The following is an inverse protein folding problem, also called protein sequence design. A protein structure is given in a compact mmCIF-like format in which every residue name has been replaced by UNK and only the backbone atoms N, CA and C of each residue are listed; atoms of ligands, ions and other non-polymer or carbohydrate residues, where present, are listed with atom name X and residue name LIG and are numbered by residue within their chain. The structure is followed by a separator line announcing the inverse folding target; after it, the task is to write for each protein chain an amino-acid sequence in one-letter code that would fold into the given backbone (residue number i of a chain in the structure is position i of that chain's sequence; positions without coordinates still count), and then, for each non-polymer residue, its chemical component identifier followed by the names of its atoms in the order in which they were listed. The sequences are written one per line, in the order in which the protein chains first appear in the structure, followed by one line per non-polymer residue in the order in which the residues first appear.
data_IF_820402969251
#
_entry.id   IF_820402969251
#
_cell.length_a   1.000
_cell.length_b   1.000
_cell.length_c   1.000
_cell.angle_alpha   90.00
_cell.angle_beta   90.00
_cell.angle_gamma   90.00
#
_symmetry.space_group_name_H-M   'P 1'
#
loop_
_entity.id
_entity.type
_entity.pdbx_description
1 polymer ?
#
# COMPACT_ATOMS: atom_id res chain seq x y z
N UNK A 1 28.87 62.29 -29.66
CA UNK A 1 27.68 62.30 -29.28
C UNK A 1 27.25 60.66 -29.59
N UNK A 2 28.11 60.22 -30.58
CA UNK A 2 27.57 58.40 -30.47
C UNK A 2 27.59 57.79 -29.75
N UNK A 3 28.51 57.51 -28.65
CA UNK A 3 28.89 56.28 -28.00
C UNK A 3 27.75 56.27 -26.80
N UNK A 4 26.96 56.91 -26.23
CA UNK A 4 25.74 57.01 -25.44
C UNK A 4 25.05 56.09 -25.73
N UNK A 5 24.41 56.48 -27.20
CA UNK A 5 23.19 54.99 -27.43
C UNK A 5 23.52 54.15 -27.14
N UNK A 6 24.59 53.55 -27.28
CA UNK A 6 25.06 51.77 -27.28
C UNK A 6 25.23 51.67 -25.51
N UNK A 7 24.87 52.46 -24.79
CA UNK A 7 24.54 52.18 -23.31
C UNK A 7 23.21 51.72 -22.77
N UNK A 8 22.30 52.62 -23.57
CA UNK A 8 20.80 52.71 -23.29
C UNK A 8 20.08 51.40 -23.94
N UNK A 9 20.53 50.67 -24.93
CA UNK A 9 20.37 49.23 -25.84
C UNK A 9 20.65 48.23 -25.06
N UNK A 10 21.43 47.87 -23.93
CA UNK A 10 21.87 46.83 -22.94
C UNK A 10 21.30 46.33 -21.92
N UNK A 11 20.85 47.42 -21.33
CA UNK A 11 19.41 47.58 -20.54
C UNK A 11 18.29 47.05 -20.66
N UNK A 12 17.91 46.66 -21.76
CA UNK A 12 16.27 45.97 -22.44
C UNK A 12 16.44 44.29 -22.17
N UNK A 13 17.62 43.87 -22.25
CA UNK A 13 17.51 42.24 -21.69
C UNK A 13 17.21 41.54 -21.07
N UNK A 14 16.27 41.95 -20.04
CA UNK A 14 15.77 41.69 -19.41
C UNK A 14 15.58 40.02 -19.45
N UNK A 15 15.72 38.80 -18.26
CA UNK A 15 15.39 37.74 -18.69
C UNK A 15 13.68 37.20 -18.59
N UNK A 16 12.90 36.89 -19.33
CA UNK A 16 11.94 36.62 -19.07
C UNK A 16 12.17 35.28 -18.84
N UNK A 17 12.08 35.02 -17.63
CA UNK A 17 12.07 33.28 -17.09
C UNK A 17 10.29 33.38 -16.90
N UNK A 18 9.36 32.60 -17.03
CA UNK A 18 8.46 32.27 -16.96
C UNK A 18 8.44 31.35 -15.68
N UNK A 19 8.02 32.17 -14.39
CA UNK A 19 7.70 32.14 -13.40
C UNK A 19 7.19 30.39 -13.19
N UNK A 20 7.84 29.26 -13.01
CA UNK A 20 7.57 28.40 -12.78
C UNK A 20 6.92 28.09 -11.12
N UNK A 21 5.37 27.89 -11.48
CA UNK A 21 4.90 27.41 -9.92
C UNK A 21 5.56 26.60 -8.89
N UNK A 22 5.09 27.65 -7.89
CA UNK A 22 5.95 26.47 -6.88
C UNK A 22 5.04 25.24 -6.54
N UNK A 23 5.78 24.17 -6.50
CA UNK A 23 4.75 23.03 -6.53
C UNK A 23 3.65 23.28 -5.18
N UNK A 24 2.53 22.75 -5.01
CA UNK A 24 1.51 23.26 -3.99
C UNK A 24 1.92 22.20 -2.66
N UNK A 25 2.59 23.46 -1.52
CA UNK A 25 2.38 22.23 -0.81
C UNK A 25 1.77 21.09 0.67
N UNK A 26 2.22 20.22 0.04
CA UNK A 26 0.94 19.54 0.92
C UNK A 26 1.40 19.93 2.51
N UNK A 27 0.34 19.13 3.42
CA UNK A 27 0.07 19.14 4.68
C UNK A 27 1.38 18.54 5.40
N UNK A 28 1.97 19.15 6.41
CA UNK A 28 3.17 18.36 6.87
C UNK A 28 2.86 17.22 8.23
N UNK A 29 2.71 15.95 7.10
CA UNK A 29 1.95 14.90 8.16
C UNK A 29 3.69 14.15 8.98
N UNK A 30 3.33 14.55 10.56
CA UNK A 30 4.01 13.84 11.14
C UNK A 30 4.28 12.46 11.09
N UNK A 31 5.01 11.63 11.00
CA UNK A 31 4.87 10.01 9.83
C UNK A 31 5.91 9.57 11.38
N UNK A 32 5.85 8.56 12.28
CA UNK A 32 6.48 8.11 13.34
C UNK A 32 7.25 7.12 12.95
N UNK A 33 9.00 7.26 13.59
CA UNK A 33 9.60 5.96 13.34
C UNK A 33 9.04 4.47 13.02
N UNK A 34 9.34 3.63 12.75
CA UNK A 34 8.66 1.99 12.22
C UNK A 34 9.83 1.47 13.15
N UNK A 35 8.47 0.90 14.17
CA UNK A 35 9.04 -0.03 15.23
C UNK A 35 8.07 -1.11 14.87
N UNK A 36 8.73 -2.56 15.00
CA UNK A 36 8.13 -3.48 14.34
C UNK A 36 7.94 -4.34 15.59
N UNK A 37 6.69 -5.06 15.77
CA UNK A 37 6.88 -6.31 16.94
C UNK A 37 6.21 -7.29 16.09
N UNK A 38 6.57 -8.45 16.91
CA UNK A 38 5.55 -9.50 16.16
C UNK A 38 4.09 -9.84 16.37
N UNK A 39 3.40 -10.04 15.51
CA UNK A 39 1.87 -10.36 16.13
C UNK A 39 2.11 -11.89 16.45
N UNK A 40 1.43 -12.77 16.95
CA UNK A 40 1.42 -13.98 17.14
C UNK A 40 0.35 -14.95 17.50
N UNK A 41 -1.16 -15.33 17.29
CA UNK A 41 -2.24 -15.51 17.77
C UNK A 41 -1.99 -17.20 17.69
N UNK A 42 -2.29 -17.71 18.68
CA UNK A 42 -1.90 -19.41 18.91
C UNK A 42 -3.26 -20.01 18.28
N UNK A 43 -4.13 -19.08 17.72
CA UNK A 43 -5.11 -20.34 17.21
C UNK A 43 -5.33 -20.30 15.92
N UNK A 44 -4.07 -19.08 14.86
CA UNK A 44 -3.37 -19.14 13.91
C UNK A 44 -2.59 -19.73 13.19
N UNK A 45 -2.83 -20.16 11.60
CA UNK A 45 -1.38 -20.60 11.39
C UNK A 45 -0.56 -19.69 10.52
N UNK A 46 -0.23 -18.95 11.02
CA UNK A 46 0.42 -17.84 10.92
C UNK A 46 0.94 -16.83 11.59
N UNK A 47 1.85 -15.89 11.53
CA UNK A 47 2.70 -14.66 12.33
C UNK A 47 3.05 -14.06 11.44
N UNK A 48 2.84 -12.37 11.73
CA UNK A 48 4.02 -11.59 11.48
C UNK A 48 4.33 -10.57 12.55
N UNK A 49 5.20 -9.68 11.57
CA UNK A 49 5.24 -8.43 12.40
C UNK A 49 4.58 -7.18 12.09
N UNK A 50 3.60 -6.49 12.98
CA UNK A 50 3.23 -5.60 12.53
C UNK A 50 3.79 -4.35 13.36
N UNK A 51 3.77 -2.97 12.86
CA UNK A 51 4.29 -1.50 13.70
C UNK A 51 3.60 -1.53 14.99
N UNK A 52 4.09 -0.89 16.04
CA UNK A 52 3.81 -0.27 17.54
C UNK A 52 2.34 0.95 17.28
N UNK A 53 2.27 0.99 16.19
CA UNK A 53 1.24 2.07 15.92
C UNK A 53 -0.26 1.29 15.26
N UNK A 54 -0.14 0.21 15.43
CA UNK A 54 -1.08 -0.64 14.39
C UNK A 54 -1.97 -1.33 15.39
N UNK A 55 -3.35 -1.66 15.30
CA UNK A 55 -4.13 -2.54 16.16
C UNK A 55 -5.06 -4.00 15.70
N UNK A 56 -4.27 -4.96 15.51
CA UNK A 56 -5.05 -6.38 15.19
C UNK A 56 -6.28 -6.64 15.74
N UNK A 57 -7.58 -6.39 14.85
CA UNK A 57 -8.62 -7.10 15.40
C UNK A 57 -9.10 -8.56 14.49
N UNK A 58 -10.03 -9.52 15.63
CA UNK A 58 -10.54 -10.65 14.64
C UNK A 58 -11.74 -9.52 13.76
N UNK A 59 -12.41 -10.50 12.54
CA UNK A 59 -13.26 -10.34 11.70
C UNK A 59 -14.27 -10.72 12.86
N UNK A 60 -15.28 -9.84 12.90
CA UNK A 60 -16.97 -10.24 13.66
C UNK A 60 -17.78 -10.14 13.26
N UNK A 61 -17.40 -9.95 11.10
CA UNK A 61 -18.89 -10.13 10.34
C UNK A 61 -19.74 -11.65 10.73
N UNK A 62 -20.91 -11.82 10.11
CA UNK A 62 -21.35 -13.10 10.01
C UNK A 62 -20.67 -14.09 9.18
N UNK A 63 -20.27 -13.52 8.27
CA UNK A 63 -19.54 -14.61 7.31
C UNK A 63 -18.00 -14.30 7.57
N UNK A 64 -17.52 -13.97 8.32
CA UNK A 64 -15.90 -13.98 8.57
C UNK A 64 -15.87 -15.24 9.29
N UNK A 65 -14.62 -16.05 8.39
CA UNK A 65 -14.04 -17.13 8.65
C UNK A 65 -13.09 -16.81 10.24
N UNK A 66 -12.34 -18.47 10.75
CA UNK A 66 -11.46 -18.47 11.42
C UNK A 66 -10.42 -17.64 10.68
N UNK A 67 -9.53 -16.63 11.48
CA UNK A 67 -8.22 -15.79 11.46
C UNK A 67 -8.19 -15.43 10.52
N UNK A 68 -9.70 -14.47 10.07
CA UNK A 68 -9.72 -12.98 9.11
C UNK A 68 -9.16 -12.48 10.28
N UNK A 69 -8.53 -10.91 9.97
CA UNK A 69 -8.14 -9.84 10.21
C UNK A 69 -8.47 -8.78 10.01
N UNK A 70 -8.54 -7.42 10.94
CA UNK A 70 -8.11 -6.01 10.76
C UNK A 70 -7.23 -5.50 11.46
N UNK A 71 -5.95 -5.11 10.71
CA UNK A 71 -5.04 -4.91 11.04
C UNK A 71 -5.14 -2.90 10.73
N UNK A 72 -5.46 -2.61 12.13
CA UNK A 72 -6.14 -1.41 11.28
C UNK A 72 -4.73 0.03 11.66
N UNK A 73 -4.78 0.69 11.44
CA UNK A 73 -3.85 1.94 11.32
C UNK A 73 -4.89 3.75 11.75
N UNK A 74 -5.05 3.71 13.11
CA UNK A 74 -5.92 4.81 13.78
C UNK A 74 -5.57 5.73 13.04
N UNK A 75 -4.18 6.40 13.54
CA UNK A 75 -3.09 7.38 13.24
C UNK A 75 -4.01 7.90 11.47
N UNK A 76 -4.00 7.07 10.78
CA UNK A 76 -3.97 7.50 9.31
C UNK A 76 -5.08 6.97 8.41
N UNK A 77 -6.45 6.55 9.18
CA UNK A 77 -7.92 6.09 9.32
C UNK A 77 -7.45 4.86 7.75
N UNK A 78 -6.48 3.85 7.76
CA UNK A 78 -6.08 3.07 7.17
C UNK A 78 -6.51 1.68 8.00
N UNK A 79 -7.14 0.76 6.72
CA UNK A 79 -7.31 -0.65 7.58
C UNK A 79 -6.48 -1.64 6.46
N UNK A 80 -6.17 -3.03 6.92
CA UNK A 80 -5.41 -3.55 5.96
C UNK A 80 -6.81 -4.90 6.41
N UNK A 81 -6.90 -5.72 5.63
CA UNK A 81 -8.20 -6.98 5.43
C UNK A 81 -7.44 -7.78 5.46
N UNK A 82 -7.23 -8.97 6.45
CA UNK A 82 -6.48 -10.03 5.99
C UNK A 82 -7.73 -11.18 5.73
N UNK A 83 -7.76 -11.87 4.97
CA UNK A 83 -8.68 -13.08 5.10
C UNK A 83 -7.64 -14.69 4.82
N UNK A 84 -7.89 -15.45 4.94
CA UNK A 84 -7.04 -16.82 5.40
C UNK A 84 -7.99 -17.70 5.38
N UNK A 85 -7.41 -18.65 4.04
CA UNK A 85 -7.83 -20.13 3.64
C UNK A 85 -7.14 -21.49 4.00
N UNK A 86 -6.96 -22.32 3.86
CA UNK A 86 -6.95 -23.51 3.55
C UNK A 86 -7.23 -23.99 2.34
N UNK A 87 -5.79 -24.20 1.65
CA UNK A 87 -5.72 -24.82 0.12
C UNK A 87 -6.08 -26.26 0.19
N UNK A 88 -6.50 -26.75 -0.94
CA UNK A 88 -7.13 -27.84 -1.14
C UNK A 88 -6.83 -28.23 -3.01
N UNK A 89 -5.81 -28.41 -3.52
CA UNK A 89 -5.34 -28.10 -4.91
C UNK A 89 -5.80 -26.95 -6.00
N UNK A 90 -6.08 -25.90 -4.73
CA UNK A 90 -7.26 -24.72 -5.62
C UNK A 90 -6.75 -23.39 -5.34
N UNK A 91 -5.22 -23.56 -5.21
CA UNK A 91 -4.56 -22.11 -5.38
C UNK A 91 -4.40 -21.44 -6.66
N UNK A 92 -4.54 -22.16 -7.91
CA UNK A 92 -4.76 -21.33 -9.68
C UNK A 92 -6.23 -20.67 -9.27
N UNK A 93 -7.00 -21.25 -8.50
CA UNK A 93 -8.63 -20.90 -8.79
C UNK A 93 -8.55 -19.41 -7.87
N UNK A 94 -7.67 -19.46 -6.70
CA UNK A 94 -7.92 -18.54 -5.50
C UNK A 94 -6.81 -17.75 -6.19
N UNK A 95 -5.75 -17.78 -6.86
CA UNK A 95 -5.35 -16.63 -7.22
C UNK A 95 -5.55 -16.07 -8.66
N UNK A 96 -6.26 -16.48 -9.07
CA UNK A 96 -7.16 -15.57 -10.28
C UNK A 96 -8.31 -15.15 -9.94
N UNK A 97 -8.91 -15.47 -8.75
CA UNK A 97 -9.86 -15.08 -8.30
C UNK A 97 -9.26 -13.65 -7.48
N UNK A 98 -7.96 -13.48 -6.79
CA UNK A 98 -7.43 -12.48 -6.09
C UNK A 98 -6.89 -11.68 -7.58
N UNK A 99 -6.71 -12.09 -8.45
CA UNK A 99 -6.06 -11.11 -9.44
C UNK A 99 -7.64 -10.99 -10.52
N UNK A 100 -8.71 -11.24 -10.32
CA UNK A 100 -9.91 -10.81 -10.76
C UNK A 100 -10.38 -10.05 -10.22
N UNK A 101 -10.43 -9.74 -8.54
CA UNK A 101 -11.01 -9.09 -8.06
C UNK A 101 -10.16 -7.50 -8.00
N UNK A 102 -8.76 -7.28 -8.16
CA UNK A 102 -7.87 -6.39 -8.25
C UNK A 102 -8.24 -5.60 -9.56
N UNK A 103 -8.69 -6.54 -10.46
CA UNK A 103 -8.60 -5.84 -12.03
C UNK A 103 -10.53 -5.62 -12.03
N UNK A 104 -11.28 -6.17 -11.24
CA UNK A 104 -12.76 -5.63 -11.48
C UNK A 104 -13.12 -4.31 -10.94
N UNK A 105 -11.62 -3.78 -9.97
CA UNK A 105 -12.22 -2.40 -9.33
C UNK A 105 -11.18 -1.39 -10.30
N UNK A 106 -10.54 -1.71 -11.37
CA UNK A 106 -9.71 -0.69 -11.28
C UNK A 106 -9.83 0.46 -12.82
N UNK A 107 -11.66 0.66 -13.12
CA UNK A 107 -11.97 1.17 -14.43
C UNK A 107 -11.79 2.66 -13.62
N UNK A 108 -10.91 3.19 -12.35
CA UNK A 108 -10.81 4.19 -12.55
C UNK A 108 -9.22 3.93 -11.93
N UNK A 109 -8.25 3.30 -12.07
CA UNK A 109 -7.07 3.23 -11.53
C UNK A 109 -6.29 3.49 -13.29
N UNK A 110 -5.52 4.28 -12.98
CA UNK A 110 -4.26 4.89 -13.96
C UNK A 110 -3.53 3.77 -14.53
N UNK A 111 -2.68 2.76 -13.64
CA UNK A 111 -1.96 2.01 -13.65
C UNK A 111 -1.85 0.82 -12.37
N UNK A 112 -1.30 -0.32 -12.55
CA UNK A 112 -1.29 -1.49 -11.65
C UNK A 112 0.07 -2.12 -12.38
N UNK A 113 0.58 -1.78 -11.02
CA UNK A 113 2.20 -2.38 -10.96
C UNK A 113 2.14 -3.79 -9.84
N UNK A 114 2.16 -4.74 -10.56
CA UNK A 114 2.20 -5.90 -10.11
C UNK A 114 4.02 -6.41 -9.63
N UNK A 115 3.68 -6.88 -8.38
CA UNK A 115 5.01 -7.36 -7.94
C UNK A 115 5.29 -9.28 -7.71
N UNK A 116 6.06 -10.07 -7.94
CA UNK A 116 5.97 -11.15 -7.09
C UNK A 116 6.74 -11.17 -6.07
N UNK A 117 5.89 -12.14 -5.02
CA UNK A 117 6.15 -12.12 -3.31
C UNK A 117 7.05 -13.65 -3.45
N UNK A 118 8.63 -13.46 -3.07
CA UNK A 118 9.32 -14.57 -2.47
C UNK A 118 9.84 -14.31 -1.95
N UNK A 119 9.78 -14.98 -0.41
CA UNK A 119 11.06 -14.54 0.42
C UNK A 119 11.27 -15.45 1.47
N UNK A 120 12.46 -15.55 1.99
CA UNK A 120 13.28 -16.71 2.82
C UNK A 120 12.21 -17.46 3.65
N UNK A 121 11.15 -16.90 3.89
CA UNK A 121 9.99 -18.07 5.01
C UNK A 121 9.11 -18.85 3.80
N UNK A 122 9.46 -18.93 2.75
CA UNK A 122 9.01 -19.68 2.20
C UNK A 122 7.44 -19.15 1.23
N UNK A 123 7.57 -17.87 1.29
CA UNK A 123 5.75 -17.16 0.98
C UNK A 123 6.15 -16.69 -0.23
N UNK A 124 5.01 -17.29 -0.84
CA UNK A 124 4.75 -17.35 -2.42
C UNK A 124 3.85 -16.12 -2.70
N UNK A 125 3.96 -15.07 -3.96
CA UNK A 125 2.44 -14.90 -4.25
C UNK A 125 2.61 -13.39 -4.92
N UNK A 126 1.74 -12.35 -5.09
CA UNK A 126 1.54 -11.50 -6.16
C UNK A 126 1.44 -10.16 -5.14
N UNK A 127 1.75 -9.03 -5.22
CA UNK A 127 1.44 -7.65 -4.88
C UNK A 127 1.34 -6.79 -6.10
N UNK A 128 -0.02 -6.24 -5.17
CA UNK A 128 -0.62 -5.23 -6.50
C UNK A 128 -0.41 -3.68 -5.83
N UNK A 129 0.16 -2.71 -6.59
CA UNK A 129 0.63 -1.27 -6.56
C UNK A 129 -0.85 -0.84 -7.19
N UNK A 130 -1.82 -0.67 -6.97
CA UNK A 130 -3.13 0.16 -7.52
C UNK A 130 -3.25 1.68 -7.30
N UNK A 131 -3.09 2.25 -9.00
CA UNK A 131 -2.50 4.06 -8.63
C UNK A 131 -3.68 4.26 -9.30
N UNK A 132 -3.61 5.76 -9.16
CA UNK A 132 -4.72 6.61 -9.05
C UNK A 132 -5.78 6.88 -7.78
N UNK A 133 -7.25 7.00 -7.89
CA UNK A 133 -7.96 7.28 -6.75
C UNK A 133 -8.70 6.21 -6.65
N UNK A 134 -8.24 4.75 -6.19
CA UNK A 134 -8.61 3.60 -6.01
C UNK A 134 -9.05 3.63 -4.55
N UNK A 135 -10.25 3.14 -4.26
CA UNK A 135 -10.71 2.91 -2.94
C UNK A 135 -9.56 1.54 -1.91
N UNK A 136 -8.93 1.01 -2.52
CA UNK A 136 -8.02 0.23 -2.22
C UNK A 136 -7.00 0.20 -2.97
N UNK A 137 -5.25 1.00 -2.54
CA UNK A 137 -4.37 1.29 -3.36
C UNK A 137 -3.35 0.20 -3.30
N UNK A 138 -3.24 -0.97 -2.65
CA UNK A 138 -2.52 -2.04 -2.21
C UNK A 138 -3.21 -3.30 -1.93
N UNK A 139 -2.98 -4.51 -2.70
CA UNK A 139 -3.51 -5.41 -2.62
C UNK A 139 -2.41 -6.80 -2.45
N UNK A 140 -2.31 -8.26 -2.09
CA UNK A 140 -1.28 -8.88 -1.93
C UNK A 140 -2.15 -10.83 -1.71
N UNK A 141 -1.46 -11.10 -2.39
CA UNK A 141 -1.99 -13.21 -1.97
C UNK A 141 -0.54 -12.96 -1.72
N UNK A 142 -0.47 -14.13 -0.71
CA UNK A 142 0.55 -14.64 0.08
C UNK A 142 0.11 -16.32 0.33
N UNK A 143 0.98 -17.45 -0.40
CA UNK A 143 0.83 -18.51 0.08
C UNK A 143 2.25 -19.22 0.33
N UNK A 144 2.03 -20.56 0.91
CA UNK A 144 2.96 -21.95 0.81
C UNK A 144 2.99 -22.64 -0.25
N UNK A 145 2.20 -22.26 -1.29
CA UNK A 145 1.74 -23.14 -2.50
C UNK A 145 0.87 -24.30 -1.94
N UNK A 146 0.88 -24.81 -1.09
CA UNK A 146 0.25 -26.72 -0.70
C UNK A 146 -0.50 -26.03 0.23
N UNK A 147 -0.98 -25.43 1.27
CA UNK A 147 -1.87 -25.30 2.30
C UNK A 147 -1.97 -23.73 2.79
N UNK A 148 -1.61 -23.27 2.63
CA UNK A 148 -1.77 -21.24 3.49
C UNK A 148 -2.17 -20.84 1.99
N UNK A 149 -3.05 -20.19 2.67
CA UNK A 149 -3.59 -18.88 1.02
C UNK A 149 -3.77 -17.49 2.51
N UNK A 150 -2.89 -16.70 1.78
CA UNK A 150 -3.61 -15.22 2.58
C UNK A 150 -4.14 -14.36 1.69
N UNK A 151 -4.72 -13.49 1.83
CA UNK A 151 -5.12 -12.11 0.90
C UNK A 151 -5.21 -11.02 1.52
N UNK A 152 -4.48 -9.99 1.38
CA UNK A 152 -4.82 -8.85 2.13
C UNK A 152 -5.43 -7.49 0.99
N UNK A 153 -5.71 -6.80 1.70
CA UNK A 153 -6.40 -5.20 0.53
C UNK A 153 -6.64 -4.44 1.86
N UNK A 154 -5.40 -3.52 1.55
CA UNK A 154 -5.42 -2.57 1.88
C UNK A 154 -6.42 -1.16 1.97
N UNK A 155 -7.34 -0.61 2.71
CA UNK A 155 -8.14 0.66 2.69
C UNK A 155 -7.43 1.91 2.86
N UNK A 156 -8.08 3.11 2.70
CA UNK A 156 -7.76 4.46 3.26
C UNK A 156 -9.31 5.04 3.08
N UNK A 157 -10.01 5.51 4.93
CA UNK A 157 -10.95 5.78 5.12
C UNK A 157 -10.63 7.26 5.45
N UNK A 158 -10.63 8.23 3.91
CA UNK A 158 -10.01 9.42 3.92
C UNK A 158 -10.71 9.87 2.55
N UNK A 159 -11.08 10.87 2.47
CA UNK A 159 -11.76 11.17 1.19
C UNK A 159 -10.84 11.58 0.20
N UNK A 160 -10.90 11.45 -1.79
CA UNK A 160 -10.62 10.66 -2.20
C UNK A 160 -9.25 11.76 -3.15
N UNK A 161 -9.03 12.65 -2.10
CA UNK A 161 -7.71 13.88 -2.84
C UNK A 161 -6.11 12.52 -3.02
N UNK A 162 -6.13 11.88 -3.20
CA UNK A 162 -5.07 10.67 -3.54
C UNK A 162 -3.55 11.59 -3.31
N UNK A 163 -3.74 12.55 -4.13
CA UNK A 163 -2.30 13.10 -4.15
C UNK A 163 -1.90 14.05 -2.60
N UNK A 164 -3.03 14.04 -1.76
CA UNK A 164 -2.62 14.69 -0.37
C UNK A 164 -2.24 13.38 0.63
N UNK A 165 -2.74 12.48 0.30
CA UNK A 165 -2.80 10.95 1.13
C UNK A 165 -1.52 10.25 0.80
N UNK A 166 -1.00 10.68 -0.68
CA UNK A 166 0.31 9.97 -1.28
C UNK A 166 1.51 9.46 -0.06
N UNK A 167 1.85 10.62 0.77
CA UNK A 167 2.56 9.88 1.71
C UNK A 167 2.59 9.06 2.81
N UNK A 168 1.14 9.37 3.47
CA UNK A 168 0.65 8.32 4.17
C UNK A 168 0.58 7.38 3.52
N UNK A 169 -0.04 6.99 2.32
CA UNK A 169 -0.47 5.70 1.55
C UNK A 169 1.24 4.53 1.57
N UNK A 170 1.98 5.86 1.05
CA UNK A 170 2.99 5.16 0.82
C UNK A 170 4.21 4.66 2.17
N UNK A 171 3.88 5.34 3.17
CA UNK A 171 4.00 5.13 4.06
C UNK A 171 3.38 3.63 5.08
N UNK A 172 2.16 3.41 4.71
CA UNK A 172 1.65 2.10 5.05
C UNK A 172 2.12 1.23 4.24
N UNK A 173 2.10 1.31 2.84
CA UNK A 173 2.63 0.25 1.98
C UNK A 173 3.67 0.22 2.69
N UNK A 174 4.53 0.03 3.20
CA UNK A 174 6.27 -0.06 3.62
C UNK A 174 5.58 -0.96 4.64
N UNK A 175 4.79 -0.69 5.51
CA UNK A 175 4.30 -1.74 6.78
C UNK A 175 4.06 -3.03 6.34
N UNK A 176 2.85 -2.95 5.17
CA UNK A 176 2.25 -3.77 4.75
C UNK A 176 3.25 -5.11 3.88
N UNK A 177 4.45 -4.30 3.29
CA UNK A 177 5.61 -4.91 2.68
C UNK A 177 6.40 -5.69 3.83
N UNK A 178 6.45 -5.36 4.72
CA UNK A 178 7.06 -5.65 6.01
C UNK A 178 6.55 -7.24 6.77
N UNK A 179 5.40 -6.38 6.80
CA UNK A 179 4.64 -7.69 7.37
C UNK A 179 4.66 -8.92 6.28
N UNK A 180 4.32 -8.51 4.96
CA UNK A 180 4.50 -9.61 4.53
C UNK A 180 6.11 -10.47 4.29
N UNK A 181 7.09 -9.41 4.22
CA UNK A 181 8.60 -10.26 4.17
C UNK A 181 8.83 -11.14 5.39
N UNK A 182 8.02 -10.53 6.86
CA UNK A 182 7.60 -11.40 7.87
C UNK A 182 7.12 -12.65 7.93
N UNK A 183 6.26 -12.94 7.79
CA UNK A 183 5.16 -13.52 6.99
C UNK A 183 5.96 -15.20 6.99
N UNK A 184 5.44 -15.98 8.08
CA UNK A 184 5.88 -17.36 8.66
C UNK A 184 4.45 -17.78 9.06
N UNK A 185 4.25 -19.41 8.29
CA UNK A 185 3.75 -20.63 8.44
C UNK A 185 3.59 -21.16 9.52
N UNK A 186 3.17 -21.49 10.61
CA UNK A 186 2.95 -22.65 11.28
C UNK A 186 2.10 -23.67 11.07
N UNK A 187 3.34 -25.09 11.71
CA UNK A 187 2.59 -25.83 10.98
C UNK A 187 1.59 -26.90 12.21
#
# INVERSE_FOLDING_TARGET
MKKLYVFVIMLLMGCSGNPVPKPRGFFRIDLPEKKYTSYDDATCPYRFDIPDYAIVLPDTNRFAEPCWKYVLYPKFRAQLYITYKNLHNDLAAFAEDSRDLVYKHTIKANAIDETVIHTPNKVYGMMYDIGGNAASNFQFYATDSVRHFIRGSLYFNAAPEADSLKPVVDFIKKDVKHLIQTLQWKN
#
